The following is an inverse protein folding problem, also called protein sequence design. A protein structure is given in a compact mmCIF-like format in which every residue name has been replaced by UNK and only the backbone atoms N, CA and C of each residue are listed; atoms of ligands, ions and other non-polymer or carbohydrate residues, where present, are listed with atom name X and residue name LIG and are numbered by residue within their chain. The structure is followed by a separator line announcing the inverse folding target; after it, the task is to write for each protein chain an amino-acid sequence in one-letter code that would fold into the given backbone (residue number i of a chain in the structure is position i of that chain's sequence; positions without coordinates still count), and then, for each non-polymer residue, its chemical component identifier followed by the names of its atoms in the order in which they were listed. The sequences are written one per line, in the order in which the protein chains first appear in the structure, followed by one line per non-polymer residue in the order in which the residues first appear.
data_IF_572811378505
#
_entry.id   IF_572811378505
#
_cell.length_a   1.000
_cell.length_b   1.000
_cell.length_c   1.000
_cell.angle_alpha   90.00
_cell.angle_beta   90.00
_cell.angle_gamma   90.00
#
_symmetry.space_group_name_H-M   'P 1'
#
loop_
_entity.id
_entity.type
_entity.pdbx_description
1 polymer ?
#
# COMPACT_ATOMS: atom_id res chain seq x y z
N UNK A 1 29.30 21.68 1.99
CA UNK A 1 29.59 20.79 3.10
C UNK A 1 28.28 19.09 2.53
N UNK A 2 27.46 19.88 1.89
CA UNK A 2 25.94 18.85 1.77
C UNK A 2 25.96 17.81 0.52
N UNK A 3 26.47 18.63 -0.33
CA UNK A 3 26.58 18.53 -1.95
C UNK A 3 27.81 17.56 -1.81
N UNK A 4 28.85 18.07 -1.61
CA UNK A 4 30.21 16.99 -1.54
C UNK A 4 29.73 15.42 -1.05
N UNK A 5 28.97 15.37 -0.02
CA UNK A 5 28.44 14.36 0.24
C UNK A 5 27.43 13.31 -0.10
N UNK A 6 26.51 14.29 -0.88
CA UNK A 6 26.29 13.20 -1.73
C UNK A 6 26.64 12.98 -3.29
N UNK A 7 27.50 13.83 -3.50
CA UNK A 7 28.60 13.31 -4.87
C UNK A 7 29.15 11.76 -4.21
N UNK A 8 29.69 12.09 -3.22
CA UNK A 8 30.45 10.92 -2.11
C UNK A 8 29.93 9.65 -2.75
N UNK A 9 28.09 9.62 -1.93
CA UNK A 9 27.30 8.85 -1.77
C UNK A 9 26.86 8.41 -2.96
N UNK A 10 26.49 8.94 -4.35
CA UNK A 10 26.44 8.41 -5.99
C UNK A 10 27.67 8.04 -6.27
N UNK A 11 28.61 8.15 -6.09
CA UNK A 11 29.97 7.87 -6.36
C UNK A 11 30.36 6.14 -5.84
N UNK A 12 29.90 6.08 -4.01
CA UNK A 12 29.94 4.54 -3.90
C UNK A 12 28.57 3.80 -4.63
N UNK A 13 27.65 4.75 -5.01
CA UNK A 13 26.23 3.39 -5.49
C UNK A 13 26.57 3.08 -7.17
N UNK A 14 27.44 3.96 -7.72
CA UNK A 14 28.62 3.54 -9.32
C UNK A 14 28.78 2.10 -9.14
N UNK A 15 29.83 2.88 -8.05
CA UNK A 15 31.10 1.25 -7.40
C UNK A 15 29.68 -0.35 -7.09
N UNK A 16 29.05 -0.28 -6.47
CA UNK A 16 27.99 -1.09 -6.26
C UNK A 16 27.50 -1.49 -7.07
N UNK A 17 26.65 -0.43 -8.18
CA UNK A 17 25.63 -1.03 -9.31
C UNK A 17 26.50 -1.32 -10.66
N UNK A 18 27.78 -1.03 -11.08
CA UNK A 18 28.60 -0.99 -12.19
C UNK A 18 27.86 0.00 -12.69
N UNK A 19 28.85 1.54 -13.80
CA UNK A 19 28.42 2.46 -14.37
C UNK A 19 27.38 2.23 -15.38
N UNK A 20 26.94 1.16 -15.93
CA UNK A 20 26.08 1.00 -17.15
C UNK A 20 25.06 0.84 -16.60
N UNK A 21 24.98 0.20 -15.10
CA UNK A 21 23.76 -0.23 -15.01
C UNK A 21 23.18 1.57 -14.10
N UNK A 22 24.27 1.94 -13.95
CA UNK A 22 23.77 3.55 -13.11
C UNK A 22 23.06 4.27 -14.04
N UNK A 23 24.07 4.47 -15.49
CA UNK A 23 23.85 5.42 -16.63
C UNK A 23 22.20 4.63 -16.95
N UNK A 24 21.98 3.40 -17.29
CA UNK A 24 20.12 3.10 -16.99
C UNK A 24 19.85 3.24 -16.29
N UNK A 25 19.74 3.28 -14.91
CA UNK A 25 18.67 3.43 -14.06
C UNK A 25 18.49 5.47 -13.65
N UNK A 26 19.91 5.93 -13.93
CA UNK A 26 19.17 7.62 -14.13
C UNK A 26 18.27 7.60 -15.55
N UNK A 27 18.60 7.71 -16.96
CA UNK A 27 17.49 7.50 -17.75
C UNK A 27 16.03 7.36 -17.70
N UNK A 28 15.90 5.55 -16.62
CA UNK A 28 14.61 5.01 -16.14
C UNK A 28 13.95 6.30 -15.52
N UNK A 29 14.76 6.76 -14.27
CA UNK A 29 14.28 7.55 -12.65
C UNK A 29 13.60 8.28 -13.54
N UNK A 30 14.82 9.38 -14.40
CA UNK A 30 14.22 10.69 -14.82
C UNK A 30 13.34 10.95 -15.86
N UNK A 31 13.49 9.50 -16.76
CA UNK A 31 12.31 9.50 -18.10
C UNK A 31 10.97 9.27 -17.19
N UNK A 32 10.99 8.49 -16.30
CA UNK A 32 9.84 7.93 -15.18
C UNK A 32 8.70 8.61 -14.62
N UNK A 33 9.73 9.94 -14.15
CA UNK A 33 9.48 11.25 -13.25
C UNK A 33 8.88 12.21 -14.30
N UNK A 34 9.73 12.59 -15.34
CA UNK A 34 9.02 13.75 -16.26
C UNK A 34 7.66 12.92 -16.55
N UNK A 35 7.78 11.98 -17.30
CA UNK A 35 6.31 11.41 -18.01
C UNK A 35 5.23 11.32 -16.97
N UNK A 36 5.66 11.15 -15.34
CA UNK A 36 4.38 11.34 -14.43
C UNK A 36 4.20 13.07 -13.92
N UNK A 37 5.24 13.85 -14.13
CA UNK A 37 4.81 14.80 -13.77
C UNK A 37 4.00 15.80 -14.57
N UNK A 38 4.80 15.37 -16.10
CA UNK A 38 3.85 16.33 -17.22
C UNK A 38 2.92 15.71 -17.84
N UNK A 39 2.44 14.66 -17.51
CA UNK A 39 0.97 14.31 -17.29
C UNK A 39 -0.13 15.08 -16.02
N UNK A 40 0.32 15.26 -14.82
CA UNK A 40 -0.77 15.74 -13.83
C UNK A 40 -0.40 17.12 -14.23
N UNK A 41 0.83 17.74 -14.54
CA UNK A 41 0.90 18.83 -15.10
C UNK A 41 -0.16 19.44 -16.26
N UNK A 42 -0.26 18.43 -17.82
CA UNK A 42 -1.27 19.00 -18.26
C UNK A 42 -2.48 19.01 -18.11
N UNK A 43 -2.99 17.51 -16.86
CA UNK A 43 -4.36 17.69 -16.54
C UNK A 43 -4.87 18.96 -15.27
N UNK A 44 -3.54 19.50 -14.68
CA UNK A 44 -3.72 20.64 -14.11
C UNK A 44 -4.02 22.12 -14.54
N UNK A 45 -2.90 21.65 -16.10
CA UNK A 45 -3.31 23.08 -16.94
C UNK A 45 -4.68 23.08 -17.57
N UNK A 46 -5.69 22.00 -18.02
CA UNK A 46 -6.92 22.00 -18.30
C UNK A 46 -8.12 22.55 -17.29
N UNK A 47 -7.65 21.92 -16.32
CA UNK A 47 -8.47 22.39 -15.09
C UNK A 47 -8.48 23.82 -14.63
N UNK A 48 -6.96 24.59 -14.85
CA UNK A 48 -7.27 25.84 -14.70
C UNK A 48 -7.78 26.55 -15.59
N UNK A 49 -7.35 26.30 -16.78
CA UNK A 49 -8.05 26.77 -18.06
C UNK A 49 -9.30 26.93 -17.85
N UNK A 50 -10.27 25.73 -17.22
CA UNK A 50 -11.90 25.50 -17.55
C UNK A 50 -11.93 26.83 -16.45
N UNK A 51 -11.08 26.52 -14.95
CA UNK A 51 -11.56 27.70 -13.86
C UNK A 51 -11.16 28.99 -14.45
N UNK A 52 -10.09 29.78 -15.24
CA UNK A 52 -9.92 30.99 -15.15
C UNK A 52 -10.99 31.78 -15.22
N UNK A 53 -12.03 31.35 -16.22
CA UNK A 53 -12.77 32.42 -16.84
C UNK A 53 -14.06 32.80 -15.40
N UNK A 54 -13.92 32.17 -14.50
CA UNK A 54 -14.86 32.38 -13.29
C UNK A 54 -14.49 33.09 -12.78
N UNK A 55 -12.85 33.55 -12.17
CA UNK A 55 -11.87 34.13 -12.08
C UNK A 55 -11.42 35.88 -12.58
N UNK A 56 -12.16 36.05 -13.70
CA UNK A 56 -12.13 36.86 -14.46
C UNK A 56 -13.27 38.11 -13.92
N UNK A 57 -14.22 38.01 -13.15
CA UNK A 57 -14.98 38.39 -12.86
C UNK A 57 -14.16 39.37 -11.59
N UNK A 58 -12.77 39.41 -11.23
CA UNK A 58 -11.93 39.93 -10.10
C UNK A 58 -11.66 41.45 -10.80
N UNK A 59 -11.73 41.71 -11.73
CA UNK A 59 -10.99 43.08 -12.81
C UNK A 59 -9.60 42.41 -13.19
N UNK A 60 -9.26 41.56 -13.32
CA UNK A 60 -7.90 40.64 -14.03
C UNK A 60 -8.13 40.21 -15.35
N UNK A 61 -7.27 40.14 -16.31
CA UNK A 61 -7.35 39.83 -17.52
C UNK A 61 -6.94 38.65 -17.21
N UNK A 62 -7.91 37.48 -18.05
CA UNK A 62 -8.16 36.04 -17.36
C UNK A 62 -6.81 35.46 -18.11
N UNK A 63 -6.62 36.06 -19.45
CA UNK A 63 -5.61 35.36 -20.07
C UNK A 63 -3.76 35.39 -19.41
N UNK A 64 -3.53 36.79 -18.81
CA UNK A 64 -2.70 37.52 -17.78
C UNK A 64 -2.13 36.55 -16.58
N UNK A 65 -3.86 36.19 -15.60
CA UNK A 65 -3.80 35.16 -15.00
C UNK A 65 -3.59 33.91 -15.44
N UNK A 66 -4.07 33.30 -16.25
CA UNK A 66 -3.57 31.85 -16.94
C UNK A 66 -2.04 32.25 -16.72
N UNK A 67 -1.55 32.76 -17.66
CA UNK A 67 -0.04 32.85 -18.12
C UNK A 67 0.79 32.84 -16.88
N UNK A 68 0.28 33.95 -15.56
CA UNK A 68 1.18 33.79 -14.60
C UNK A 68 0.98 32.00 -13.12
N UNK A 69 -0.39 31.75 -13.35
CA UNK A 69 -0.28 30.75 -12.23
C UNK A 69 0.35 28.91 -13.18
N UNK A 70 -0.23 29.45 -14.76
CA UNK A 70 0.66 28.08 -15.25
C UNK A 70 2.15 28.13 -15.41
N UNK A 71 2.69 29.03 -15.25
CA UNK A 71 4.08 29.93 -14.88
C UNK A 71 4.43 28.56 -13.40
N UNK A 72 3.91 29.31 -12.35
CA UNK A 72 4.24 28.62 -11.29
C UNK A 72 4.29 27.43 -11.42
N UNK A 73 3.00 27.03 -11.63
CA UNK A 73 2.36 25.71 -11.90
C UNK A 73 3.96 24.86 -12.16
N UNK A 74 4.48 25.35 -13.31
CA UNK A 74 5.54 24.68 -14.15
C UNK A 74 6.68 24.43 -13.38
N UNK A 75 7.25 25.40 -12.68
CA UNK A 75 8.45 26.15 -11.90
C UNK A 75 8.06 25.21 -10.47
N UNK A 76 7.03 25.41 -10.37
CA UNK A 76 6.89 23.71 -9.22
C UNK A 76 6.99 22.20 -9.81
N UNK A 77 6.54 21.64 -11.00
CA UNK A 77 6.45 20.78 -11.64
C UNK A 77 7.89 20.16 -11.66
N UNK A 78 9.03 21.13 -12.53
CA UNK A 78 10.29 21.05 -12.81
C UNK A 78 11.02 21.03 -11.17
N UNK A 79 10.43 21.43 -10.52
CA UNK A 79 11.18 21.52 -8.93
C UNK A 79 11.08 20.05 -8.15
N UNK A 80 9.70 19.21 -8.69
CA UNK A 80 9.46 18.61 -8.53
C UNK A 80 10.12 17.26 -8.83
N UNK A 81 10.53 17.45 -10.33
CA UNK A 81 11.13 16.21 -11.08
C UNK A 81 12.87 16.40 -10.78
N UNK A 82 13.17 17.54 -10.60
CA UNK A 82 14.46 17.60 -9.87
C UNK A 82 14.76 16.45 -8.28
N UNK A 83 14.08 17.51 -7.76
CA UNK A 83 14.38 16.80 -6.25
C UNK A 83 13.70 15.06 -6.34
N UNK A 84 12.64 14.87 -6.75
CA UNK A 84 11.93 13.03 -6.56
C UNK A 84 13.20 12.13 -7.72
N UNK A 85 14.32 12.43 -8.49
CA UNK A 85 14.91 12.19 -9.61
C UNK A 85 16.17 11.64 -8.49
N UNK A 86 16.70 13.03 -7.74
CA UNK A 86 18.08 12.93 -6.58
C UNK A 86 17.36 11.88 -5.79
N UNK A 87 16.36 12.09 -5.10
CA UNK A 87 16.01 11.38 -4.30
C UNK A 87 15.77 9.68 -4.43
N UNK A 88 14.89 9.52 -5.33
CA UNK A 88 14.83 8.06 -6.18
C UNK A 88 16.71 7.46 -6.27
N UNK A 89 16.87 8.10 -7.16
CA UNK A 89 18.81 7.94 -7.35
C UNK A 89 19.22 7.58 -6.17
N UNK A 90 19.44 8.44 -4.68
CA UNK A 90 20.20 8.04 -3.50
C UNK A 90 19.68 7.03 -2.95
N UNK A 91 18.17 6.48 -2.66
CA UNK A 91 17.51 5.99 -1.92
C UNK A 91 17.06 4.44 -2.76
N UNK A 92 17.16 3.92 -4.38
CA UNK A 92 16.48 2.76 -5.31
C UNK A 92 17.52 1.81 -4.54
N UNK A 93 16.91 0.62 -4.67
CA UNK A 93 17.54 -0.47 -4.49
C UNK A 93 17.24 -1.40 -5.34
N UNK A 94 18.58 -1.45 -6.38
CA UNK A 94 18.32 -2.65 -7.19
C UNK A 94 18.24 -4.41 -6.52
N UNK A 95 17.37 -5.19 -6.77
CA UNK A 95 16.86 -6.35 -6.28
C UNK A 95 18.04 -7.04 -6.71
N UNK A 96 18.52 -8.19 -6.19
CA UNK A 96 18.97 -9.24 -7.01
C UNK A 96 18.40 -10.41 -7.02
N UNK A 97 18.86 -11.83 -7.50
CA UNK A 97 17.79 -12.19 -8.14
C UNK A 97 18.32 -13.46 -6.72
N UNK A 98 18.92 -13.23 -5.88
CA UNK A 98 18.99 -14.28 -4.79
C UNK A 98 17.84 -13.70 -3.09
N UNK A 99 17.93 -12.11 -3.91
CA UNK A 99 16.69 -11.57 -2.37
C UNK A 99 15.31 -11.55 -2.99
N UNK A 100 14.82 -11.87 -4.50
CA UNK A 100 13.77 -12.39 -5.08
C UNK A 100 12.95 -13.95 -5.23
N UNK A 101 14.30 -14.55 -4.56
CA UNK A 101 14.48 -16.30 -4.03
C UNK A 101 14.01 -16.58 -2.61
N UNK A 102 14.32 -15.75 -2.06
CA UNK A 102 14.91 -16.04 -0.52
C UNK A 102 13.35 -15.49 -0.12
N UNK A 103 12.79 -14.38 -0.92
CA UNK A 103 11.32 -13.57 -0.24
C UNK A 103 9.98 -14.71 -1.00
N UNK A 104 10.51 -15.33 -2.19
CA UNK A 104 9.79 -16.47 -2.66
C UNK A 104 9.61 -17.91 -1.60
N UNK A 105 10.53 -17.71 -1.34
CA UNK A 105 10.76 -19.69 -0.47
C UNK A 105 9.79 -19.02 1.55
N UNK A 106 9.82 -17.94 1.83
CA UNK A 106 9.57 -17.11 2.80
C UNK A 106 7.78 -16.81 2.35
N UNK A 107 7.56 -17.05 1.42
CA UNK A 107 6.08 -16.76 1.14
C UNK A 107 5.44 -18.03 0.70
N UNK A 108 6.07 -19.28 0.17
CA UNK A 108 5.95 -20.30 0.38
C UNK A 108 5.79 -21.25 1.60
N UNK A 109 6.75 -20.86 2.47
CA UNK A 109 6.46 -21.39 3.77
C UNK A 109 5.59 -20.80 4.72
N UNK A 110 5.02 -19.18 4.17
CA UNK A 110 3.82 -19.08 5.44
C UNK A 110 2.11 -19.77 4.63
N UNK A 111 2.42 -20.04 3.28
CA UNK A 111 1.03 -20.85 2.65
C UNK A 111 1.49 -22.10 3.21
N UNK A 112 2.71 -22.77 3.27
CA UNK A 112 2.61 -24.18 3.72
C UNK A 112 2.03 -24.66 4.88
N UNK A 113 2.23 -23.55 5.71
CA UNK A 113 1.97 -23.86 7.55
C UNK A 113 1.10 -24.31 8.07
N UNK A 114 0.09 -25.25 7.47
CA UNK A 114 -0.72 -26.19 7.99
C UNK A 114 -0.80 -27.81 8.04
N UNK A 115 0.37 -28.27 8.86
CA UNK A 115 0.55 -29.84 9.08
C UNK A 115 2.59 -28.97 9.86
N UNK A 116 2.29 -29.37 11.33
CA UNK A 116 1.44 -30.30 12.34
C UNK A 116 1.63 -30.44 13.63
N UNK A 117 1.15 -30.38 14.84
CA UNK A 117 1.05 -30.46 16.12
C UNK A 117 1.98 -29.63 17.28
N UNK A 118 1.02 -28.84 17.71
CA UNK A 118 1.46 -28.28 18.82
C UNK A 118 0.19 -27.22 19.40
N UNK A 119 -0.47 -27.44 20.24
CA UNK A 119 -1.89 -26.35 20.85
C UNK A 119 -1.88 -25.08 20.60
N UNK A 120 -3.02 -24.62 20.15
CA UNK A 120 -3.78 -23.52 20.85
C UNK A 120 -4.28 -22.69 20.50
N UNK A 121 -5.71 -22.75 21.21
CA UNK A 121 -6.99 -22.09 20.71
C UNK A 121 -7.84 -22.22 19.95
N UNK A 122 -8.48 -23.74 19.64
CA UNK A 122 -9.73 -24.41 19.55
C UNK A 122 -10.70 -23.52 19.99
N UNK A 123 -11.27 -22.55 18.96
CA UNK A 123 -12.95 -21.60 19.53
C UNK A 123 -13.84 -22.91 19.43
N UNK A 124 -14.02 -22.68 21.16
CA UNK A 124 -15.50 -24.03 20.95
C UNK A 124 -16.46 -23.40 20.23
N UNK A 125 -16.95 -23.45 19.26
CA UNK A 125 -18.43 -23.32 18.50
C UNK A 125 -19.60 -24.00 19.74
N UNK A 126 -19.98 -23.30 20.55
CA UNK A 126 -21.08 -23.57 21.42
C UNK A 126 -21.74 -24.45 20.78
N UNK A 127 -22.31 -26.07 21.22
CA UNK A 127 -22.81 -26.86 20.09
C UNK A 127 -24.32 -26.56 20.79
N UNK A 128 -25.36 -26.31 19.51
CA UNK A 128 -26.82 -25.83 19.81
C UNK A 128 -27.10 -26.64 20.82
N UNK A 129 -27.98 -25.75 21.75
CA UNK A 129 -28.62 -26.13 22.70
C UNK A 129 -29.88 -27.78 22.31
N UNK A 130 -29.92 -29.08 23.04
CA UNK A 130 -30.75 -29.90 22.47
C UNK A 130 -32.28 -29.41 22.27
N UNK A 131 -32.88 -29.49 21.06
CA UNK A 131 -34.68 -29.53 21.39
C UNK A 131 -35.53 -29.96 22.04
N UNK A 132 -36.53 -29.65 22.30
CA UNK A 132 -37.44 -30.63 23.33
C UNK A 132 -37.66 -31.91 22.98
N UNK A 133 -37.13 -32.60 22.23
CA UNK A 133 -37.79 -34.33 21.65
C UNK A 133 -36.35 -34.67 21.47
N UNK A 134 -35.13 -33.70 21.80
CA UNK A 134 -34.14 -34.44 21.05
C UNK A 134 -33.43 -35.49 22.29
N UNK A 135 -32.89 -36.12 22.20
CA UNK A 135 -32.17 -36.96 23.08
C UNK A 135 -31.43 -36.16 23.95
N UNK A 136 -31.62 -36.61 25.63
CA UNK A 136 -30.94 -35.70 26.72
C UNK A 136 -29.74 -35.80 26.67
N UNK A 137 -29.15 -34.96 26.68
CA UNK A 137 -27.41 -34.43 26.96
C UNK A 137 -26.56 -35.78 28.49
N UNK A 138 -27.92 -35.36 29.07
CA UNK A 138 -27.46 -36.31 30.67
C UNK A 138 -27.12 -37.43 30.49
N UNK A 139 -27.44 -38.34 29.61
CA UNK A 139 -27.13 -40.11 29.31
C UNK A 139 -28.25 -40.82 29.61
N UNK A 140 -29.86 -39.86 30.06
CA UNK A 140 -30.40 -40.43 30.66
C UNK A 140 -31.17 -41.63 29.25
N UNK A 141 -30.99 -41.40 28.48
CA UNK A 141 -31.77 -42.38 27.20
C UNK A 141 -33.71 -41.73 27.00
N UNK A 142 -33.70 -40.93 28.08
CA UNK A 142 -35.05 -40.25 27.14
C UNK A 142 -35.10 -38.72 26.88
N UNK A 143 -36.06 -38.38 26.22
CA UNK A 143 -36.01 -37.04 25.31
C UNK A 143 -36.17 -36.25 26.37
N UNK A 144 -35.35 -35.00 25.87
CA UNK A 144 -35.06 -33.76 26.54
C UNK A 144 -35.90 -32.83 27.24
N UNK A 145 -37.17 -32.62 27.15
CA UNK A 145 -38.78 -32.53 28.20
C UNK A 145 -39.08 -33.31 28.74
N UNK A 146 -38.46 -34.45 28.89
CA UNK A 146 -39.31 -35.40 29.58
C UNK A 146 -38.26 -35.78 30.37
N UNK A 147 -36.93 -35.13 30.82
CA UNK A 147 -35.47 -35.16 31.61
C UNK A 147 -35.11 -33.78 32.25
N UNK A 148 -34.22 -33.45 31.71
CA UNK A 148 -33.63 -32.06 32.12
C UNK A 148 -34.22 -30.53 31.56
N UNK A 149 -35.10 -31.19 30.97
CA UNK A 149 -36.37 -29.62 30.27
C UNK A 149 -37.26 -29.79 30.56
N UNK A 150 -37.35 -30.98 31.65
CA UNK A 150 -39.27 -31.24 32.35
C UNK A 150 -39.02 -29.87 34.14
N UNK A 151 -40.11 -28.83 33.56
CA UNK A 151 -40.17 -28.35 34.76
C UNK A 151 -40.50 -29.07 36.26
N UNK A 152 -41.39 -29.98 36.00
CA UNK A 152 -41.47 -31.10 37.13
C UNK A 152 -39.83 -31.81 37.87
N UNK A 153 -39.34 -31.80 37.84
CA UNK A 153 -37.86 -32.22 37.83
C UNK A 153 -36.78 -31.22 38.42
N UNK A 154 -37.13 -30.01 38.60
CA UNK A 154 -37.01 -29.02 38.81
C UNK A 154 -37.30 -28.28 40.10
N UNK A 155 -38.29 -29.08 40.91
CA UNK A 155 -39.16 -28.92 42.37
C UNK A 155 -38.19 -28.47 43.99
N UNK A 156 -38.26 -27.22 43.85
CA UNK A 156 -37.08 -26.18 44.72
C UNK A 156 -35.38 -26.38 44.40
#
# INVERSE_FOLDING_TARGET
MLINRGHERYEAREKEFTPEIMRSLEHMILLRNVDTFWMDHIDAMEELKRGINLRAYGNQDPVVAYRMESYDMFDEMSNSIRENTVRQMLTVRIRSEEDTKREQAAKVTSESGASDGSEKGRTVRKKAAPGPNDPCPCGSGKKYKKCCGNPANHGK
#
